data_IF_487850363959
#
_entry.id   IF_487850363959
#
_cell.length_a   1.000
_cell.length_b   1.000
_cell.length_c   1.000
_cell.angle_alpha   90.00
_cell.angle_beta   90.00
_cell.angle_gamma   90.00
#
_symmetry.space_group_name_H-M   'P 1'
#
loop_
_entity.id
_entity.type
_entity.pdbx_description
1 polymer ?
#
# COMPACT_ATOMS: atom_id res chain seq x y z
N UNK A 1 6.36 -17.70 18.97
CA UNK A 1 7.17 -16.69 18.22
C UNK A 1 5.84 -15.53 17.82
N UNK A 2 5.04 -15.74 17.23
CA UNK A 2 4.06 -14.72 16.90
C UNK A 2 3.40 -14.00 18.12
N UNK A 3 3.08 -14.80 19.07
CA UNK A 3 1.84 -14.01 20.07
C UNK A 3 3.12 -12.49 20.53
N UNK A 4 4.13 -13.23 20.90
CA UNK A 4 5.38 -12.29 21.81
C UNK A 4 5.54 -10.71 20.71
N UNK A 5 5.28 -11.06 19.39
CA UNK A 5 5.77 -9.93 18.12
C UNK A 5 4.28 -9.01 18.17
N UNK A 6 2.96 -9.51 18.52
CA UNK A 6 1.92 -8.88 18.94
C UNK A 6 1.81 -7.95 20.07
N UNK A 7 2.10 -8.83 21.25
CA UNK A 7 1.79 -8.10 22.21
C UNK A 7 3.40 -6.61 22.35
N UNK A 8 4.24 -6.85 21.53
CA UNK A 8 5.56 -5.95 21.43
C UNK A 8 5.13 -4.72 20.52
N UNK A 9 4.10 -5.20 20.05
CA UNK A 9 3.06 -4.40 18.90
C UNK A 9 2.21 -3.41 19.12
N UNK A 10 1.64 -4.01 20.16
CA UNK A 10 0.29 -3.61 21.09
C UNK A 10 0.74 -2.29 21.14
N UNK A 11 -0.62 -1.07 20.57
CA UNK A 11 -0.14 -0.06 21.08
C UNK A 11 -0.22 1.01 19.94
N UNK A 12 0.57 0.40 18.85
CA UNK A 12 1.58 0.90 17.54
C UNK A 12 0.80 0.35 16.01
N UNK A 13 -0.09 -0.48 15.79
CA UNK A 13 -0.76 -0.94 14.84
C UNK A 13 -1.60 -0.21 14.07
N UNK A 14 -1.96 -0.76 12.84
CA UNK A 14 -3.19 0.35 12.06
C UNK A 14 -4.43 0.10 12.56
N UNK A 15 -4.67 1.47 12.89
CA UNK A 15 -6.74 1.33 12.85
C UNK A 15 -6.47 1.80 14.73
N UNK A 16 -7.38 1.03 14.98
CA UNK A 16 -8.12 1.62 16.83
C UNK A 16 -8.41 0.35 17.38
N UNK A 17 -7.32 -0.83 17.10
CA UNK A 17 -7.35 -1.92 17.94
C UNK A 17 -6.26 -2.00 19.11
N UNK A 18 -6.17 -2.20 20.29
CA UNK A 18 -5.08 -2.33 21.13
C UNK A 18 -4.94 -3.42 21.27
N UNK A 19 -3.93 -4.14 21.62
CA UNK A 19 -3.59 -5.33 22.62
C UNK A 19 -2.58 -4.90 23.62
N UNK A 20 -3.18 -5.28 24.94
CA UNK A 20 -2.45 -4.96 26.45
C UNK A 20 -2.86 -6.67 27.13
N UNK A 21 -1.56 -6.94 27.97
CA UNK A 21 -1.41 -8.24 28.62
C UNK A 21 -2.10 -7.99 29.72
N UNK A 22 -2.33 -6.73 30.23
CA UNK A 22 -3.72 -6.48 31.06
C UNK A 22 -4.84 -6.01 31.02
N UNK A 23 -5.88 -5.65 32.18
CA UNK A 23 -7.48 -5.18 31.38
C UNK A 23 -6.97 -3.57 31.14
N UNK A 24 -5.90 -3.16 31.81
CA UNK A 24 -5.55 -1.88 31.84
C UNK A 24 -5.66 -1.25 30.49
N UNK A 25 -6.22 0.61 30.24
CA UNK A 25 -6.51 1.21 29.34
C UNK A 25 -4.76 1.22 29.11
N UNK A 26 -4.99 0.60 27.57
CA UNK A 26 -3.69 1.04 26.56
C UNK A 26 -3.23 2.62 27.25
N UNK A 27 -2.32 2.75 27.16
CA UNK A 27 -1.45 4.19 27.33
C UNK A 27 -1.54 4.85 25.89
N UNK A 28 -1.37 6.00 25.52
CA UNK A 28 -1.45 6.08 24.35
C UNK A 28 -0.41 6.43 24.52
N UNK A 29 0.39 5.57 22.57
CA UNK A 29 1.87 6.12 22.53
C UNK A 29 2.19 7.15 22.33
N UNK A 30 3.25 7.40 23.97
CA UNK A 30 3.49 8.43 23.87
C UNK A 30 5.50 9.08 23.14
N UNK A 31 5.41 7.93 22.42
CA UNK A 31 6.60 8.39 22.19
C UNK A 31 7.28 8.91 20.60
N UNK A 32 6.83 9.95 20.77
CA UNK A 32 7.52 10.80 19.21
C UNK A 32 8.95 10.32 19.29
N UNK A 33 9.46 10.03 17.85
CA UNK A 33 10.63 10.22 17.78
C UNK A 33 11.06 11.79 16.82
N UNK A 34 11.16 12.63 17.54
CA UNK A 34 12.08 13.99 16.66
C UNK A 34 12.71 13.69 15.24
N UNK A 35 12.54 14.65 14.44
CA UNK A 35 13.59 14.50 12.89
C UNK A 35 15.02 14.02 13.13
N UNK A 36 15.48 14.18 14.22
CA UNK A 36 16.84 13.77 14.17
C UNK A 36 17.54 11.98 14.31
N UNK A 37 16.29 11.58 14.13
CA UNK A 37 16.83 10.08 14.61
C UNK A 37 16.79 9.33 13.43
N UNK A 38 16.19 9.96 12.16
CA UNK A 38 15.66 9.51 11.20
C UNK A 38 16.85 8.77 10.41
N UNK A 39 18.21 9.11 10.77
CA UNK A 39 19.63 8.64 9.92
C UNK A 39 19.62 7.67 10.66
N UNK A 40 19.72 7.62 11.96
CA UNK A 40 19.98 6.27 13.11
C UNK A 40 18.91 4.98 12.41
N UNK A 41 17.85 5.41 12.35
CA UNK A 41 16.84 4.13 12.05
C UNK A 41 16.70 4.17 10.46
N UNK A 42 17.34 4.35 9.75
CA UNK A 42 17.13 4.07 8.37
C UNK A 42 18.86 2.98 8.44
N UNK A 43 19.74 3.41 9.17
CA UNK A 43 21.13 2.70 9.30
C UNK A 43 20.48 1.26 10.14
N UNK A 44 19.55 1.69 10.90
CA UNK A 44 19.27 0.24 11.78
C UNK A 44 18.51 -0.57 10.62
N UNK A 45 17.14 0.15 9.99
CA UNK A 45 16.54 -0.68 9.04
C UNK A 45 17.21 -1.33 8.29
N UNK A 46 18.27 -0.78 7.94
CA UNK A 46 19.25 -1.41 6.87
C UNK A 46 20.06 -2.47 7.45
N UNK A 47 21.20 -2.62 8.53
CA UNK A 47 21.02 -3.10 9.26
C UNK A 47 20.79 -4.69 9.43
N UNK A 48 19.66 -4.67 9.56
CA UNK A 48 18.62 -6.17 9.76
C UNK A 48 18.36 -6.62 8.41
N UNK A 49 18.28 -5.61 7.43
CA UNK A 49 18.16 -6.54 5.96
C UNK A 49 19.57 -6.70 5.38
N UNK A 50 20.34 -6.97 6.40
CA UNK A 50 22.30 -7.55 5.68
C UNK A 50 22.39 -8.50 6.46
N UNK A 51 21.20 -8.55 7.59
CA UNK A 51 21.47 -9.95 8.84
C UNK A 51 23.12 -9.57 9.81
N UNK A 52 23.26 -7.96 9.32
CA UNK A 52 24.77 -7.54 10.36
C UNK A 52 24.18 -7.75 11.53
N UNK A 53 25.14 -7.74 12.65
CA UNK A 53 24.75 -7.91 14.15
C UNK A 53 24.01 -6.27 14.73
N UNK A 54 23.10 -6.46 15.15
CA UNK A 54 22.91 -4.89 15.27
C UNK A 54 23.19 -4.63 16.84
N UNK A 55 23.40 -3.48 17.20
CA UNK A 55 23.53 -3.28 18.72
C UNK A 55 22.38 -3.18 19.88
N UNK A 56 22.21 -3.72 20.87
CA UNK A 56 21.08 -3.72 21.64
C UNK A 56 20.24 -3.10 21.90
N UNK A 57 20.37 -1.58 21.75
CA UNK A 57 20.36 -0.26 22.17
C UNK A 57 19.38 0.22 20.83
N UNK A 58 19.90 -0.33 19.69
CA UNK A 58 18.94 0.13 18.40
C UNK A 58 18.42 -1.06 18.17
N UNK A 59 18.41 -2.41 18.70
CA UNK A 59 17.58 -3.31 18.54
C UNK A 59 16.32 -2.91 19.73
N UNK A 60 16.47 -2.43 20.34
CA UNK A 60 14.84 -2.06 21.05
C UNK A 60 14.51 -1.09 20.56
N UNK A 61 15.05 0.08 19.95
CA UNK A 61 14.30 1.38 19.12
C UNK A 61 13.72 1.10 18.12
N UNK A 62 14.25 -0.32 17.40
CA UNK A 62 13.69 -0.77 15.92
C UNK A 62 12.38 -1.63 16.46
N UNK A 63 12.47 -2.32 17.36
CA UNK A 63 11.28 -3.41 18.20
C UNK A 63 10.37 -2.59 17.99
N UNK A 64 10.39 -1.22 18.75
CA UNK A 64 9.35 -0.35 18.88
C UNK A 64 8.66 0.30 17.76
N UNK A 65 9.72 0.50 16.90
CA UNK A 65 9.61 1.31 15.70
C UNK A 65 9.01 0.85 14.14
N UNK A 66 9.38 -0.33 14.09
CA UNK A 66 9.84 -1.13 12.43
C UNK A 66 8.44 -2.44 12.80
N UNK A 67 8.15 -3.11 13.82
CA UNK A 67 7.42 -3.88 14.11
C UNK A 67 5.28 -4.03 13.97
N UNK A 68 5.06 -2.64 13.95
CA UNK A 68 3.75 -2.46 14.10
C UNK A 68 3.66 -1.99 12.13
N UNK A 69 3.93 -2.10 11.38
CA UNK A 69 3.80 -1.98 9.97
C UNK A 69 4.36 -3.58 9.24
N UNK A 70 3.52 -4.35 8.30
CA UNK A 70 3.24 -5.21 7.63
C UNK A 70 4.31 -4.67 6.20
N UNK A 71 4.77 -6.12 6.07
CA UNK A 71 5.79 -5.91 4.85
C UNK A 71 7.19 -6.50 4.62
N UNK A 72 7.56 -6.55 3.88
CA UNK A 72 9.22 -7.12 3.83
C UNK A 72 10.21 -5.66 3.90
N UNK A 73 9.93 -5.00 3.40
CA UNK A 73 10.77 -3.60 3.05
C UNK A 73 10.58 -2.83 4.60
N UNK A 74 11.98 -2.48 4.86
CA UNK A 74 12.64 -1.41 5.59
C UNK A 74 11.54 -0.42 5.70
N UNK A 75 10.41 0.04 7.01
CA UNK A 75 9.90 0.79 7.23
C UNK A 75 9.47 1.54 8.72
N UNK A 76 9.51 2.16 9.28
CA UNK A 76 9.42 2.64 10.75
C UNK A 76 8.27 3.60 10.64
N UNK A 77 7.53 3.84 12.01
CA UNK A 77 6.55 4.23 12.60
C UNK A 77 7.19 5.48 13.00
N UNK A 78 6.82 6.93 12.73
CA UNK A 78 7.58 8.13 13.53
C UNK A 78 6.16 9.33 13.24
N UNK A 79 6.75 10.11 14.60
CA UNK A 79 6.25 11.15 14.30
C UNK A 79 7.06 12.44 13.74
N UNK A 80 6.68 13.32 12.33
CA UNK A 80 7.15 13.92 12.45
C UNK A 80 6.63 15.71 12.32
N UNK A 81 6.38 16.64 12.82
CA UNK A 81 6.39 17.94 12.84
C UNK A 81 5.16 17.57 13.39
N UNK A 82 4.57 16.55 14.46
CA UNK A 82 3.89 16.54 15.54
C UNK A 82 2.69 15.54 14.93
N UNK A 83 3.16 15.21 13.19
CA UNK A 83 1.89 13.93 12.39
C UNK A 83 2.43 12.66 12.72
N UNK A 84 1.94 11.59 12.85
CA UNK A 84 2.27 10.39 12.54
C UNK A 84 2.07 10.28 11.17
N UNK A 85 3.73 9.24 10.82
CA UNK A 85 4.49 9.46 9.62
C UNK A 85 4.49 7.56 9.30
N UNK A 86 4.49 7.04 8.06
CA UNK A 86 5.52 5.60 7.85
C UNK A 86 6.37 6.16 6.74
N UNK A 87 7.75 6.02 7.00
CA UNK A 87 8.56 6.05 6.19
C UNK A 87 9.29 4.42 6.10
N UNK A 88 9.16 4.99 4.68
CA UNK A 88 9.89 3.08 3.97
C UNK A 88 11.12 4.02 3.19
N UNK A 89 12.20 2.93 3.40
CA UNK A 89 13.65 3.73 3.06
C UNK A 89 14.18 2.95 2.18
N UNK A 90 14.86 3.27 1.04
CA UNK A 90 15.49 2.66 -0.01
C UNK A 90 16.40 1.29 0.60
N UNK A 91 16.16 0.45 -0.20
CA UNK A 91 16.93 -1.13 -0.10
C UNK A 91 17.96 -1.28 -1.06
N UNK A 92 18.78 -0.26 -1.48
CA UNK A 92 19.61 -0.12 -2.76
C UNK A 92 20.66 -1.63 -2.92
N UNK A 93 20.11 -2.56 -1.81
CA UNK A 93 21.26 -3.83 -2.31
C UNK A 93 20.26 -4.91 -2.76
N UNK A 94 19.01 -4.92 -2.46
CA UNK A 94 18.24 -5.50 -2.56
C UNK A 94 17.06 -5.28 -4.04
N UNK A 95 17.01 -3.72 -4.46
CA UNK A 95 15.54 -3.37 -4.82
C UNK A 95 16.60 -3.09 -6.28
N UNK A 96 15.76 -3.29 -7.42
CA UNK A 96 16.90 -2.70 -8.46
C UNK A 96 16.93 -2.03 -9.26
N UNK A 97 15.97 -0.96 -8.27
CA UNK A 97 15.63 0.77 -8.48
C UNK A 97 15.18 1.34 -7.32
N UNK A 98 15.46 2.54 -6.80
CA UNK A 98 14.77 3.50 -6.04
C UNK A 98 13.30 3.28 -5.30
N UNK A 99 13.18 1.97 -4.86
CA UNK A 99 11.83 1.91 -4.71
C UNK A 99 10.41 2.98 -4.06
N UNK A 100 11.57 3.92 -2.86
CA UNK A 100 10.71 5.28 -2.29
C UNK A 100 10.20 5.98 -3.57
N UNK A 101 11.09 6.06 -4.48
CA UNK A 101 11.46 6.86 -5.96
C UNK A 101 10.01 6.74 -6.80
N UNK A 102 10.06 5.29 -7.22
CA UNK A 102 8.85 4.60 -7.89
C UNK A 102 7.76 4.91 -7.18
N UNK A 103 7.58 4.63 -5.79
CA UNK A 103 6.02 4.97 -5.08
C UNK A 103 5.59 6.18 -4.80
N UNK A 104 6.36 6.69 -4.60
CA UNK A 104 6.17 8.62 -4.62
C UNK A 104 5.62 9.00 -6.25
N UNK A 105 6.06 8.74 -7.13
CA UNK A 105 5.69 8.70 -8.54
C UNK A 105 4.56 7.69 -8.84
N UNK A 106 4.14 6.89 -8.70
CA UNK A 106 2.56 5.92 -8.59
C UNK A 106 1.81 6.99 -8.04
N UNK A 107 1.78 6.84 -6.59
CA UNK A 107 0.99 7.92 -6.01
C UNK A 107 0.55 9.12 -6.43
N UNK A 108 1.68 10.00 -7.01
CA UNK A 108 1.43 10.85 -7.63
C UNK A 108 0.51 11.07 -9.00
N UNK A 109 0.89 10.02 -10.00
CA UNK A 109 0.00 9.35 -11.14
C UNK A 109 -1.51 8.84 -10.50
N UNK A 110 -1.51 8.59 -9.77
CA UNK A 110 -2.83 7.87 -9.05
C UNK A 110 -3.50 8.99 -9.04
N UNK A 111 -3.25 9.59 -7.95
CA UNK A 111 -4.13 11.22 -7.74
C UNK A 111 -4.64 11.66 -9.37
N UNK A 112 -3.33 11.93 -10.49
CA UNK A 112 -3.93 12.08 -11.24
C UNK A 112 -4.65 12.02 -11.95
N UNK A 113 -4.94 10.43 -11.85
CA UNK A 113 -6.29 9.30 -12.79
C UNK A 113 -7.64 9.21 -11.92
N UNK A 114 -7.67 10.25 -10.49
CA UNK A 114 -8.56 10.77 -9.65
C UNK A 114 -8.83 9.24 -8.46
N UNK A 115 -7.66 8.63 -8.18
CA UNK A 115 -7.56 7.93 -7.58
C UNK A 115 -7.63 8.51 -6.17
N UNK A 116 -8.11 8.44 -5.02
CA UNK A 116 -7.93 9.11 -3.61
C UNK A 116 -6.38 7.97 -3.20
N UNK A 117 -5.66 8.44 -2.88
CA UNK A 117 -4.43 7.80 -2.66
C UNK A 117 -3.29 8.49 -1.52
N UNK A 118 -2.71 7.70 -0.54
CA UNK A 118 -2.24 8.58 0.30
C UNK A 118 -1.16 9.72 0.03
N UNK A 119 -1.20 10.41 1.10
CA UNK A 119 -0.34 11.62 0.53
C UNK A 119 1.57 11.57 1.22
N UNK A 120 2.35 11.26 0.40
CA UNK A 120 3.74 11.30 1.11
C UNK A 120 5.04 12.16 0.51
N UNK A 121 6.01 12.57 0.91
CA UNK A 121 7.49 13.23 0.44
C UNK A 121 8.42 12.44 0.64
N UNK A 122 9.64 12.13 -0.81
CA UNK A 122 10.52 12.05 -0.52
C UNK A 122 11.46 12.83 0.23
N UNK A 123 12.07 12.45 1.30
CA UNK A 123 13.42 13.24 2.07
C UNK A 123 14.50 12.35 1.32
N UNK A 124 15.69 13.16 1.84
CA UNK A 124 17.03 12.44 1.84
C UNK A 124 17.79 12.18 3.52
N UNK A 125 18.00 10.86 3.54
CA UNK A 125 18.73 10.62 4.86
C UNK A 125 19.79 9.61 4.69
N UNK A 126 20.90 9.93 4.66
CA UNK A 126 22.19 9.22 5.06
C UNK A 126 22.31 9.13 3.42
N UNK A 127 22.09 9.79 2.32
CA UNK A 127 22.42 9.81 0.82
C UNK A 127 21.43 9.06 0.35
N UNK A 128 20.70 8.64 1.02
CA UNK A 128 19.38 7.93 0.19
C UNK A 128 17.81 8.59 0.33
N UNK A 129 17.48 8.03 -0.69
CA UNK A 129 15.54 8.13 -0.31
C UNK A 129 15.11 7.55 0.64
N UNK A 130 13.88 8.34 1.54
CA UNK A 130 12.88 8.34 2.16
C UNK A 130 12.12 8.43 1.56
N UNK A 131 10.72 7.69 1.31
CA UNK A 131 9.00 8.17 1.58
C UNK A 131 8.33 8.38 2.76
N UNK A 132 8.21 9.19 3.34
CA UNK A 132 7.14 9.74 4.50
C UNK A 132 6.28 9.64 4.21
N UNK A 133 5.04 9.06 4.41
CA UNK A 133 3.58 8.96 3.78
C UNK A 133 3.44 9.26 5.54
N UNK A 134 2.19 10.30 5.53
CA UNK A 134 1.09 10.73 6.42
C UNK A 134 0.15 9.80 6.94
N UNK A 135 0.24 9.02 7.85
CA UNK A 135 -0.78 8.27 7.98
C UNK A 135 -2.46 8.69 8.07
N UNK A 136 -2.82 7.72 7.00
CA UNK A 136 -4.46 8.14 7.11
C UNK A 136 -5.56 7.32 7.64
N UNK A 137 -5.27 6.69 9.10
CA UNK A 137 -5.93 6.12 10.18
C UNK A 137 -6.01 6.82 10.96
N UNK A 138 -5.14 8.01 11.26
CA UNK A 138 -5.58 9.13 12.13
C UNK A 138 -5.76 10.59 11.57
N UNK A 139 -7.06 10.89 12.81
CA UNK A 139 -7.90 11.82 12.48
C UNK A 139 -7.05 12.94 13.93
N UNK A 140 -6.62 13.83 13.71
CA UNK A 140 -6.27 14.76 14.55
C UNK A 140 -5.64 13.71 16.26
N UNK A 141 -4.71 13.36 15.55
CA UNK A 141 -3.81 12.29 16.78
C UNK A 141 -5.01 11.42 17.41
N UNK A 142 -6.09 10.68 17.00
CA UNK A 142 -6.98 9.96 16.62
C UNK A 142 -6.95 8.92 16.21
N UNK A 143 -6.53 7.70 16.98
CA UNK A 143 -6.62 6.27 15.73
C UNK A 143 -8.09 6.29 15.60
N UNK A 144 -8.13 6.13 13.83
CA UNK A 144 -9.70 5.28 13.27
C UNK A 144 -9.81 3.85 13.26
N UNK A 145 -10.84 3.37 13.18
CA UNK A 145 -11.00 2.37 12.97
C UNK A 145 -10.68 1.77 11.83
N UNK A 146 -9.65 1.01 11.91
CA UNK A 146 -9.47 0.39 9.97
C UNK A 146 -9.31 -1.33 10.00
N UNK A 147 -10.34 -1.69 9.05
CA UNK A 147 -10.16 -3.01 8.52
C UNK A 147 -9.77 -3.10 7.09
N UNK A 148 -8.88 -4.23 6.99
CA UNK A 148 -8.01 -4.85 5.97
C UNK A 148 -9.30 -5.30 4.84
N UNK A 149 -8.92 -5.27 3.67
CA UNK A 149 -9.90 -6.29 2.87
C UNK A 149 -10.05 -7.74 3.39
N UNK A 150 -8.20 -8.16 3.82
CA UNK A 150 -8.46 -9.77 4.14
C UNK A 150 -9.07 -10.05 5.10
N UNK A 151 -9.10 -8.94 6.15
CA UNK A 151 -9.98 -9.38 7.24
C UNK A 151 -11.46 -9.24 6.91
N UNK A 152 -11.98 -8.34 6.57
CA UNK A 152 -12.96 -7.99 6.23
C UNK A 152 -13.66 -9.73 5.25
N UNK A 153 -13.19 -9.81 4.46
CA UNK A 153 -13.31 -10.77 3.99
C UNK A 153 -13.39 -12.14 4.67
N UNK A 154 -12.38 -12.44 5.23
CA UNK A 154 -12.62 -13.43 6.39
C UNK A 154 -13.91 -13.40 7.45
N UNK A 155 -13.52 -12.34 8.08
CA UNK A 155 -15.19 -11.89 8.62
C UNK A 155 -16.68 -12.07 8.33
N UNK A 156 -16.48 -12.09 6.73
CA UNK A 156 -17.67 -12.36 6.54
C UNK A 156 -17.64 -14.18 5.85
N UNK A 157 -17.01 -14.94 6.23
CA UNK A 157 -16.97 -16.40 5.71
C UNK A 157 -16.08 -16.76 4.89
N UNK A 158 -15.76 -16.30 4.36
CA UNK A 158 -14.49 -16.12 2.92
C UNK A 158 -13.71 -16.98 3.24
N UNK A 159 -13.59 -17.65 4.17
CA UNK A 159 -12.04 -18.03 4.55
C UNK A 159 -10.86 -19.05 3.49
N UNK A 160 -11.62 -19.79 2.84
CA UNK A 160 -10.45 -19.84 1.85
C UNK A 160 -9.88 -19.49 0.79
N UNK A 161 -9.28 -18.31 1.19
CA UNK A 161 -8.20 -17.45 0.58
C UNK A 161 -6.36 -18.45 0.33
N UNK A 162 -6.75 -19.68 1.26
CA UNK A 162 -4.86 -19.80 1.09
C UNK A 162 -4.83 -20.87 0.22
N UNK A 163 -6.53 -21.08 -0.56
CA UNK A 163 -5.87 -22.50 -1.72
C UNK A 163 -6.27 -21.42 -2.92
N UNK A 164 -4.90 -22.14 -4.18
CA UNK A 164 -4.43 -21.52 -5.33
C UNK A 164 -5.76 -21.22 -6.22
N UNK A 165 -5.14 -20.30 -6.84
CA UNK A 165 -6.13 -19.28 -8.11
C UNK A 165 -6.26 -21.02 -8.94
N UNK A 166 -7.40 -20.93 -9.87
CA UNK A 166 -8.20 -19.78 -10.16
C UNK A 166 -9.38 -19.65 -9.31
N UNK A 167 -10.07 -20.08 -8.68
CA UNK A 167 -11.00 -20.54 -7.62
C UNK A 167 -10.79 -19.72 -6.49
N UNK A 168 -10.21 -18.92 -6.38
CA UNK A 168 -9.99 -17.83 -5.07
C UNK A 168 -10.76 -16.92 -5.02
N UNK A 169 -11.34 -16.74 -3.63
CA UNK A 169 -12.11 -15.36 -3.86
C UNK A 169 -11.43 -14.03 -3.47
N UNK A 170 -10.23 -14.30 -3.42
CA UNK A 170 -9.19 -12.88 -3.33
C UNK A 170 -9.23 -12.17 -4.56
N UNK A 171 -10.27 -11.30 -4.81
CA UNK A 171 -10.49 -10.61 -6.21
C UNK A 171 -11.26 -9.37 -6.03
N UNK A 172 -10.62 -8.32 -6.60
CA UNK A 172 -11.18 -6.83 -6.73
C UNK A 172 -13.00 -7.33 -6.46
N UNK A 173 -13.39 -7.86 -7.63
CA UNK A 173 -14.69 -7.69 -6.90
C UNK A 173 -15.11 -8.33 -5.38
N UNK A 174 -14.64 -9.60 -4.97
CA UNK A 174 -14.97 -9.43 -3.79
C UNK A 174 -15.02 -8.44 -2.75
N UNK A 175 -13.95 -7.45 -2.87
CA UNK A 175 -13.54 -6.35 -2.11
C UNK A 175 -14.86 -5.25 -2.51
N UNK A 176 -14.99 -5.25 -3.75
CA UNK A 176 -16.55 -4.55 -3.49
C UNK A 176 -17.51 -4.89 -3.16
N UNK A 177 -17.92 -6.33 -2.99
CA UNK A 177 -18.78 -7.10 -2.56
C UNK A 177 -18.65 -6.94 -0.70
N UNK A 178 -17.65 -6.80 0.02
CA UNK A 178 -17.31 -6.90 0.99
C UNK A 178 -17.76 -5.04 1.23
N UNK A 179 -17.08 -4.16 0.80
CA UNK A 179 -17.74 -2.64 0.75
C UNK A 179 -19.13 -2.14 0.57
N UNK A 180 -19.95 -2.83 0.01
CA UNK A 180 -21.25 -2.77 -0.36
C UNK A 180 -22.04 -3.22 0.48
N UNK A 181 -21.77 -4.80 1.19
CA UNK A 181 -22.23 -4.85 2.52
C UNK A 181 -21.91 -4.09 3.77
N UNK A 182 -21.07 -3.18 3.86
CA UNK A 182 -21.13 -1.82 4.82
C UNK A 182 -21.42 -0.75 4.22
N UNK A 183 -22.09 -0.63 3.28
CA UNK A 183 -22.86 0.47 3.08
C UNK A 183 -22.19 1.52 1.99
N UNK A 184 -21.00 1.15 1.16
CA UNK A 184 -20.38 2.12 0.73
C UNK A 184 -20.85 1.86 -0.74
N UNK A 185 -21.34 2.58 -1.23
CA UNK A 185 -21.98 2.55 -2.35
C UNK A 185 -21.23 2.93 -3.52
N UNK A 186 -20.47 4.00 -3.56
CA UNK A 186 -19.71 4.05 -4.70
C UNK A 186 -18.52 2.87 -4.98
N UNK A 187 -18.51 2.09 -4.59
CA UNK A 187 -17.13 0.90 -4.02
C UNK A 187 -17.02 0.12 -5.08
N UNK A 188 -17.75 0.06 -6.46
CA UNK A 188 -17.54 -0.40 -7.48
C UNK A 188 -16.71 0.55 -8.30
N UNK A 189 -16.98 1.51 -8.83
CA UNK A 189 -16.13 2.67 -9.84
C UNK A 189 -14.89 3.02 -9.41
N UNK A 190 -14.72 2.91 -7.51
CA UNK A 190 -13.61 3.22 -7.52
C UNK A 190 -13.03 2.29 -6.92
N UNK A 191 -13.10 0.80 -6.80
CA UNK A 191 -12.41 -0.43 -7.07
C UNK A 191 -12.10 -0.77 -8.80
N UNK A 192 -13.00 -0.01 -9.48
CA UNK A 192 -12.61 -0.68 -11.15
C UNK A 192 -11.47 0.46 -11.32
N UNK A 193 -11.29 1.60 -10.80
CA UNK A 193 -10.08 2.63 -11.04
C UNK A 193 -8.53 2.10 -10.66
N UNK A 194 -8.81 1.86 -9.21
CA UNK A 194 -7.71 1.21 -8.86
C UNK A 194 -7.37 -0.37 -9.47
N UNK A 195 -8.10 -1.06 -9.58
CA UNK A 195 -7.76 -2.20 -10.50
C UNK A 195 -7.34 -1.80 -11.53
N UNK A 196 -8.07 -1.12 -12.50
CA UNK A 196 -6.86 -0.33 -13.58
C UNK A 196 -5.66 0.00 -13.63
N UNK A 197 -5.72 0.91 -12.83
CA UNK A 197 -4.45 1.63 -12.42
C UNK A 197 -2.93 0.37 -11.71
N UNK A 198 -3.65 -0.42 -11.02
CA UNK A 198 -2.78 -1.85 -11.24
C UNK A 198 -2.10 -1.82 -11.83
N UNK A 199 -3.26 -2.60 -13.12
CA UNK A 199 -2.76 -3.14 -14.13
C UNK A 199 -2.04 -2.24 -15.24
N UNK A 200 -2.18 -1.31 -15.54
CA UNK A 200 -1.62 0.19 -15.75
C UNK A 200 -0.03 -0.10 -15.79
N UNK A 201 0.05 0.22 -14.50
CA UNK A 201 1.38 0.41 -14.27
C UNK A 201 1.79 -0.91 -13.56
N UNK A 202 1.71 -2.16 -13.73
CA UNK A 202 1.99 -3.26 -13.55
C UNK A 202 2.41 -3.37 -12.20
N UNK A 203 1.44 -3.40 -11.18
CA UNK A 203 1.55 -3.38 -9.88
C UNK A 203 0.94 -5.14 -9.13
N UNK A 204 2.13 -5.67 -9.68
CA UNK A 204 1.73 -7.17 -9.59
C UNK A 204 1.65 -8.04 -8.55
N UNK A 205 2.06 -7.15 -7.04
CA UNK A 205 2.22 -7.53 -5.70
C UNK A 205 1.05 -7.02 -5.01
N UNK A 206 -0.12 -6.06 -5.79
CA UNK A 206 -1.57 -5.99 -5.04
C UNK A 206 -2.25 -6.93 -4.58
N UNK A 207 -2.27 -7.11 -3.55
CA UNK A 207 -2.95 -7.58 -2.84
C UNK A 207 -4.03 -7.43 -1.72
N UNK A 208 -5.06 -8.25 -1.04
CA UNK A 208 -5.74 -7.67 -0.41
C UNK A 208 -5.81 -7.11 0.99
N UNK A 209 -4.36 -7.25 1.38
CA UNK A 209 -3.92 -6.09 2.15
C UNK A 209 -3.27 -4.66 2.41
N UNK A 210 -3.78 -4.26 0.83
CA UNK A 210 -3.15 -3.34 0.25
C UNK A 210 -4.28 -2.39 0.25
N UNK A 211 -5.59 -2.97 0.26
CA UNK A 211 -7.02 -2.36 0.40
C UNK A 211 -7.64 -2.89 2.04
N UNK A 212 -8.07 -1.74 2.11
CA UNK A 212 -8.98 -1.87 3.74
C UNK A 212 -10.06 -0.46 3.96
N UNK A 213 -11.03 -0.97 4.43
CA UNK A 213 -11.89 0.37 5.22
C UNK A 213 -11.61 1.05 6.35
N UNK A 214 -11.86 2.02 6.25
CA UNK A 214 -11.76 2.92 7.56
C UNK A 214 -13.51 3.63 8.16
N UNK A 215 -13.28 3.52 9.20
CA UNK A 215 -14.75 3.74 9.81
C UNK A 215 -14.66 5.16 10.65
N UNK A 216 -15.23 6.35 10.48
CA UNK A 216 -15.07 7.31 10.87
C UNK A 216 -16.93 7.71 11.34
N UNK A 217 -17.44 7.03 11.88
CA UNK A 217 -18.83 7.72 11.67
C UNK A 217 -19.86 6.74 10.72
N UNK A 218 -19.44 6.26 9.69
CA UNK A 218 -19.61 5.47 8.69
C UNK A 218 -17.88 4.72 7.31
N UNK A 219 -18.47 3.72 7.33
CA UNK A 219 -17.61 3.30 6.62
C UNK A 219 -17.20 3.61 5.37
N UNK A 220 -16.30 3.65 4.56
CA UNK A 220 -15.74 4.07 3.56
C UNK A 220 -13.96 3.50 3.38
N UNK A 221 -14.27 3.22 1.79
CA UNK A 221 -12.83 2.42 1.65
C UNK A 221 -11.36 4.11 2.05
N UNK A 222 -10.59 3.11 2.47
CA UNK A 222 -8.84 3.75 2.60
C UNK A 222 -8.94 4.10 1.35
N UNK A 223 -7.90 5.33 1.62
CA UNK A 223 -6.87 5.84 0.60
C UNK A 223 -6.47 5.09 0.16
N UNK A 224 -5.56 4.43 -1.50
CA UNK A 224 -4.86 3.96 -1.84
C UNK A 224 -3.69 4.29 -1.53
N UNK A 225 -2.80 2.57 -1.36
CA UNK A 225 -1.48 2.91 -0.36
C UNK A 225 -0.62 1.69 -1.15
N UNK A 226 0.41 1.51 -0.99
CA UNK A 226 1.72 0.55 -1.66
C UNK A 226 1.47 0.35 -3.20
N UNK A 227 1.28 1.57 -3.91
CA UNK A 227 1.36 1.47 -5.91
C UNK A 227 2.34 1.34 -5.66
N UNK A 228 3.06 0.46 -6.52
CA UNK A 228 4.57 0.21 -7.33
C UNK A 228 4.38 -0.45 -8.61
N UNK A 229 5.49 -0.33 -9.55
CA UNK A 229 5.79 -1.24 -10.61
C UNK A 229 6.33 -2.15 -10.52
N UNK A 230 5.97 -3.87 -10.30
CA UNK A 230 6.85 -4.62 -10.22
C UNK A 230 6.64 -5.51 -11.45
N UNK A 231 5.96 -5.51 -12.06
CA UNK A 231 6.06 -5.99 -13.31
C UNK A 231 5.17 -7.69 -13.75
N UNK A 232 5.10 -8.06 -14.58
CA UNK A 232 4.75 -9.47 -14.62
C UNK A 232 3.47 -10.02 -15.41
N UNK A 233 3.42 -11.09 -15.65
CA UNK A 233 2.32 -11.36 -16.51
C UNK A 233 0.88 -12.31 -15.64
N UNK A 234 0.83 -12.21 -14.03
CA UNK A 234 0.11 -12.31 -13.19
C UNK A 234 -0.19 -11.10 -12.34
N UNK A 235 -1.36 -10.69 -11.70
CA UNK A 235 -1.22 -9.75 -10.56
C UNK A 235 -2.12 -11.31 -9.14
N UNK A 236 -1.37 -10.39 -8.06
CA UNK A 236 -1.80 -10.99 -6.65
C UNK A 236 -2.84 -11.11 -6.44
N UNK A 237 -4.08 -10.67 -7.08
CA UNK A 237 -5.41 -10.74 -6.82
C UNK A 237 -6.23 -10.89 -8.33
N UNK A 238 -7.12 -11.13 -8.25
CA UNK A 238 -8.35 -11.93 -9.73
C UNK A 238 -8.31 -10.17 -10.23
N UNK A 239 -8.46 -10.16 -11.53
CA UNK A 239 -8.74 -9.18 -12.41
C UNK A 239 -10.06 -9.29 -13.07
N UNK A 240 -10.61 -10.62 -13.15
CA UNK A 240 -12.04 -10.65 -14.12
C UNK A 240 -12.04 -12.37 -13.88
N UNK A 241 -12.71 -12.81 -15.27
CA UNK A 241 -12.92 -13.97 -15.41
C UNK A 241 -12.06 -15.04 -15.15
N UNK A 242 -10.47 -14.30 -15.66
CA UNK A 242 -9.25 -14.67 -16.18
C UNK A 242 -8.25 -15.01 -15.41
N UNK A 243 -9.16 -15.07 -13.97
CA UNK A 243 -8.50 -14.73 -12.73
C UNK A 243 -7.28 -13.82 -12.57
N UNK A 244 -5.67 -14.41 -12.06
CA UNK A 244 -4.52 -13.26 -11.99
C UNK A 244 -4.18 -13.06 -12.84
N UNK A 245 -4.38 -12.98 -14.52
CA UNK A 245 -4.15 -12.94 -15.65
C UNK A 245 -3.87 -11.41 -16.16
N UNK A 246 -2.83 -10.61 -16.40
CA UNK A 246 -2.67 -9.32 -16.63
C UNK A 246 -2.94 -9.12 -17.92
N UNK A 247 -4.21 -8.75 -18.38
CA UNK A 247 -4.77 -8.63 -19.76
C UNK A 247 -5.86 -8.09 -19.55
N UNK A 248 -6.14 -6.87 -20.58
CA UNK A 248 -7.10 -6.07 -20.95
C UNK A 248 -8.91 -6.57 -20.82
N UNK A 249 -8.69 -7.91 -21.90
CA UNK A 249 -9.89 -8.44 -22.02
C UNK A 249 -10.27 -9.22 -20.42
N UNK A 250 -9.38 -9.40 -19.48
CA UNK A 250 -9.30 -10.07 -18.29
C UNK A 250 -10.07 -8.94 -17.45
N UNK A 251 -9.76 -7.68 -17.12
CA UNK A 251 -9.92 -6.29 -16.81
C UNK A 251 -11.29 -5.81 -17.22
N UNK A 252 -12.11 -6.65 -18.28
CA UNK A 252 -13.33 -6.24 -19.11
C UNK A 252 -14.10 -6.84 -18.85
N UNK A 253 -13.67 -8.54 -18.46
CA UNK A 253 -14.51 -9.54 -18.34
C UNK A 253 -15.45 -9.76 -17.50
N UNK A 254 -15.87 -8.76 -16.32
CA UNK A 254 -16.62 -8.84 -15.49
C UNK A 254 -17.02 -7.78 -15.14
N UNK A 255 -17.29 -6.87 -15.70
CA UNK A 255 -17.96 -5.32 -15.50
C UNK A 255 -18.81 -5.33 -14.83
N UNK A 256 -20.04 -6.36 -14.60
CA UNK A 256 -21.25 -6.24 -13.85
C UNK A 256 -20.81 -6.58 -12.44
N UNK A 257 -20.04 -7.31 -11.64
CA UNK A 257 -19.80 -6.90 -10.63
C UNK A 257 -19.05 -5.54 -9.82
N UNK A 258 -18.80 -4.50 -11.06
CA UNK A 258 -17.95 -3.76 -10.55
C UNK A 258 -19.66 -2.35 -10.84
N UNK A 259 -20.97 -2.94 -11.35
CA UNK A 259 -22.20 -2.13 -11.56
C UNK A 259 -21.42 -1.45 -12.63
N UNK A 260 -20.50 -1.35 -13.98
CA UNK A 260 -20.19 -1.06 -14.90
C UNK A 260 -21.16 -1.17 -15.98
N UNK A 261 -21.37 -0.26 -16.71
CA UNK A 261 -21.03 -0.30 -18.02
C UNK A 261 -19.88 0.16 -18.97
N UNK A 262 -20.11 -1.11 -20.16
CA UNK A 262 -19.11 -0.44 -20.93
C UNK A 262 -18.41 0.22 -21.42
N UNK A 263 -19.33 1.50 -21.77
CA UNK A 263 -19.08 2.72 -21.96
C UNK A 263 -18.43 3.37 -20.42
N UNK A 264 -18.74 3.41 -19.40
CA UNK A 264 -18.41 3.93 -18.50
C UNK A 264 -16.88 3.47 -18.02
N UNK A 265 -16.67 2.04 -18.56
CA UNK A 265 -15.72 1.24 -18.05
C UNK A 265 -14.45 1.73 -18.96
N UNK A 266 -14.59 1.91 -20.31
CA UNK A 266 -13.68 2.59 -21.14
C UNK A 266 -13.40 3.86 -21.14
N UNK A 267 -14.37 5.03 -20.39
CA UNK A 267 -14.34 6.11 -20.14
C UNK A 267 -13.43 6.30 -18.95
N UNK A 268 -13.30 5.17 -17.82
CA UNK A 268 -12.43 5.33 -16.77
C UNK A 268 -10.95 4.60 -17.32
N UNK A 269 -11.13 3.88 -18.01
CA UNK A 269 -9.54 2.97 -18.89
C UNK A 269 -8.97 4.32 -19.47
N UNK A 270 -9.31 4.57 -20.23
CA UNK A 270 -8.76 5.93 -20.93
C UNK A 270 -7.76 7.19 -20.23
N UNK A 271 -9.10 7.20 -19.47
CA UNK A 271 -8.38 8.65 -18.03
C UNK A 271 -6.92 7.93 -17.59
N UNK A 272 -7.24 6.15 -16.78
CA UNK A 272 -6.20 6.01 -15.90
C UNK A 272 -4.83 5.48 -16.25
N UNK A 273 -5.11 5.38 -18.12
CA UNK A 273 -4.04 5.18 -18.83
C UNK A 273 -3.58 6.37 -19.33
N UNK A 274 -3.75 7.21 -19.58
CA UNK A 274 -3.40 8.50 -19.94
C UNK A 274 -2.84 8.81 -18.77
N UNK A 275 -3.11 8.98 -17.46
CA UNK A 275 -2.36 9.55 -16.61
C UNK A 275 -0.76 8.44 -16.16
N UNK A 276 -1.23 7.07 -16.55
CA UNK A 276 0.00 6.24 -16.24
C UNK A 276 1.42 6.78 -17.50
N UNK A 277 0.81 6.76 -18.61
CA UNK A 277 1.67 7.31 -19.72
C UNK A 277 2.84 8.52 -18.82
N UNK A 278 2.16 9.13 -17.62
CA UNK A 278 3.14 10.36 -17.12
C UNK A 278 3.31 9.93 -16.31
N UNK A 279 3.77 8.40 -15.82
CA UNK A 279 4.42 8.10 -14.55
C UNK A 279 6.04 8.15 -15.02
N UNK A 280 6.89 8.55 -16.61
CA UNK A 280 8.16 8.85 -16.76
C UNK A 280 8.61 10.35 -16.31
N UNK A 281 7.56 10.84 -16.48
CA UNK A 281 7.59 12.46 -16.35
C UNK A 281 7.88 12.52 -15.18
N UNK A 282 6.71 12.55 -14.21
CA UNK A 282 6.96 12.13 -12.71
C UNK A 282 8.32 11.53 -12.28
N UNK A 283 8.54 10.15 -12.86
CA UNK A 283 10.11 9.93 -12.32
C UNK A 283 11.51 11.02 -12.95
N UNK A 284 11.28 11.34 -13.97
CA UNK A 284 11.97 12.55 -14.06
C UNK A 284 11.92 13.49 -13.07
N UNK A 285 11.30 13.83 -12.97
CA UNK A 285 10.86 14.87 -11.70
C UNK A 285 11.62 14.88 -10.45
N UNK A 286 11.18 13.59 -9.93
CA UNK A 286 12.14 12.90 -8.78
C UNK A 286 13.22 12.46 -9.11
N UNK A 287 13.91 13.01 -9.61
CA UNK A 287 15.34 12.62 -10.35
C UNK A 287 15.75 11.10 -10.55
N UNK A 288 14.84 10.36 -10.98
CA UNK A 288 15.67 8.80 -11.49
C UNK A 288 16.00 9.17 -12.72
N UNK A 289 17.65 8.37 -12.20
CA UNK A 289 18.20 7.81 -13.45
C UNK A 289 17.76 7.43 -14.43
N UNK A 290 17.82 8.13 -16.02
CA UNK A 290 17.13 7.50 -16.75
C UNK A 290 17.65 6.07 -17.66
N UNK A 291 18.42 5.08 -17.44
CA UNK A 291 18.41 3.82 -17.39
C UNK A 291 17.15 2.98 -16.27
N UNK A 292 17.02 3.56 -14.91
CA UNK A 292 16.28 2.87 -14.06
C UNK A 292 15.10 3.49 -14.70
N UNK A 293 14.80 4.33 -14.78
CA UNK A 293 13.41 5.13 -15.63
C UNK A 293 12.96 4.15 -16.25
N UNK A 294 13.83 4.19 -17.58
CA UNK A 294 13.23 3.06 -18.74
C UNK A 294 12.48 1.85 -18.40
N UNK A 295 13.41 1.50 -17.48
CA UNK A 295 13.14 -0.32 -16.86
C UNK A 295 12.14 -0.62 -16.30
N UNK A 296 11.30 1.11 -15.47
CA UNK A 296 10.50 0.73 -14.90
C UNK A 296 9.39 0.90 -15.51
N UNK A 297 9.43 1.89 -16.75
CA UNK A 297 8.20 1.93 -17.77
C UNK A 297 7.90 0.64 -19.00
N UNK A 298 9.71 0.48 -18.79
CA UNK A 298 8.96 -1.04 -19.64
C UNK A 298 8.07 -2.26 -18.82
N UNK A 299 7.64 -2.33 -17.81
CA UNK A 299 6.97 -2.40 -17.05
C UNK A 299 5.03 -2.52 -17.18
N UNK A 300 5.02 -1.25 -17.36
CA UNK A 300 3.57 -1.19 -18.01
C UNK A 300 2.52 -1.75 -19.07
N UNK A 301 1.69 -1.77 -18.49
CA UNK A 301 1.21 -2.34 -19.75
C UNK A 301 1.56 -1.78 -21.47
N UNK A 302 1.11 -2.51 -22.35
CA UNK A 302 1.06 -1.68 -23.39
C UNK A 302 0.48 -0.65 -23.75
N UNK A 303 -0.81 -0.24 -23.35
CA UNK A 303 -1.37 0.64 -23.71
C UNK A 303 -0.61 1.82 -23.17
N UNK A 304 -0.01 1.77 -21.76
CA UNK A 304 0.32 2.57 -20.58
C UNK A 304 2.33 3.07 -21.17
N UNK A 305 2.87 2.36 -22.06
CA UNK A 305 3.97 2.63 -22.85
C UNK A 305 4.09 3.64 -23.62
N UNK A 306 4.54 4.67 -23.75
CA UNK A 306 4.22 5.56 -24.75
C UNK A 306 5.18 5.62 -25.93
#
# INVERSE_FOLDING_TARGET
MYKRQVLATAGRGVGAIRVTETNDICPPVSDAVEDDHLGIIEDACRSIGMSEGIPESLYTLLKDRCSGVGGARPKALLRLGGREVIAKFEWAELDYWNMPVVEAACLEVARQAGIDAVTGSLVQVNNRSALVIRRFDRREGAPLHYLSARSALDAFGDAEFETLPPKGRATYAAIVSAALRMGIENAGEVMFRRMVFNYAIGNTDDHLRNHGFLFDGAWRLAPAFDLVVIGGPAHSIGLGQDGLRRAMDNVLSRLGDFGMTRERARNVIDQVVDAARGLGVELDRLGMAKKHRDQVMSRLCPEARG
#
